data_IF_896559561102
#
_entry.id   IF_896559561102
#
_cell.length_a   1.000
_cell.length_b   1.000
_cell.length_c   1.000
_cell.angle_alpha   90.00
_cell.angle_beta   90.00
_cell.angle_gamma   90.00
#
_symmetry.space_group_name_H-M   'P 1'
#
loop_
_entity.id
_entity.type
_entity.pdbx_description
1 polymer ?
#
# COMPACT_ATOMS: atom_id res chain seq x y z
N UNK A 1 -24.62 -6.75 3.77
CA UNK A 1 -24.01 -5.92 3.86
C UNK A 1 -23.41 -4.38 3.87
N UNK A 2 -23.65 -3.38 4.90
CA UNK A 2 -23.74 -2.26 4.45
C UNK A 2 -22.55 -1.36 3.80
N UNK A 3 -22.72 -0.84 2.91
CA UNK A 3 -22.11 0.02 2.06
C UNK A 3 -22.53 1.48 2.16
N UNK A 4 -21.58 2.40 1.63
CA UNK A 4 -21.13 3.50 0.97
C UNK A 4 -20.96 3.93 -0.49
N UNK A 5 -21.71 4.05 -1.13
CA UNK A 5 -21.56 4.67 -2.75
C UNK A 5 -21.25 5.53 -2.12
N UNK A 6 -19.58 5.97 -3.01
CA UNK A 6 -19.44 7.44 -4.00
C UNK A 6 -19.11 7.41 -5.03
N UNK A 7 -19.32 8.21 -6.10
CA UNK A 7 -19.23 8.44 -7.03
C UNK A 7 -19.17 9.72 -8.36
N UNK A 8 -18.74 10.04 -8.94
CA UNK A 8 -19.27 10.94 -9.84
C UNK A 8 -19.44 10.45 -11.52
N UNK A 9 -19.82 11.30 -12.59
CA UNK A 9 -20.15 10.93 -14.09
C UNK A 9 -19.22 9.57 -14.32
N UNK A 10 -17.71 9.28 -14.03
CA UNK A 10 -16.95 8.23 -14.77
C UNK A 10 -16.45 7.21 -13.93
N UNK A 11 -16.54 7.36 -12.14
CA UNK A 11 -16.30 6.37 -11.61
C UNK A 11 -16.91 6.06 -10.39
N UNK A 12 -16.87 5.02 -9.96
CA UNK A 12 -17.75 4.74 -8.73
C UNK A 12 -17.26 3.92 -8.02
N UNK A 13 -17.82 4.04 -6.71
CA UNK A 13 -16.92 3.08 -5.56
C UNK A 13 -17.70 2.57 -4.39
N UNK A 14 -17.93 1.49 -3.67
CA UNK A 14 -18.83 1.27 -2.70
C UNK A 14 -17.68 0.52 -1.48
N UNK A 15 -18.06 1.20 -0.45
CA UNK A 15 -16.94 0.83 0.78
C UNK A 15 -17.48 0.32 1.44
N UNK A 16 -17.50 -0.13 2.85
CA UNK A 16 -17.84 -0.75 4.05
C UNK A 16 -16.96 -0.34 4.81
N UNK A 17 -18.07 0.02 6.33
CA UNK A 17 -17.40 0.39 7.57
C UNK A 17 -16.58 -0.60 8.27
N UNK A 18 -16.58 -1.87 7.91
CA UNK A 18 -15.83 -2.90 8.51
C UNK A 18 -14.43 -3.22 7.19
N UNK A 19 -13.22 -2.95 8.20
CA UNK A 19 -12.02 -2.55 7.87
C UNK A 19 -12.16 -1.47 6.98
N UNK A 20 -12.75 -0.30 6.69
CA UNK A 20 -13.09 0.43 5.99
C UNK A 20 -12.53 -0.02 4.10
N UNK A 21 -13.34 -1.08 3.57
CA UNK A 21 -13.39 -1.80 3.19
C UNK A 21 -13.93 -1.48 1.59
N UNK A 22 -12.83 -0.95 0.48
CA UNK A 22 -13.23 -0.91 -0.97
C UNK A 22 -14.07 -1.86 -1.49
N UNK A 23 -15.43 -2.38 -1.88
CA UNK A 23 -16.35 -3.48 -1.82
C UNK A 23 -16.67 -3.54 -3.38
N UNK A 24 -16.49 -2.62 -4.47
CA UNK A 24 -16.67 -2.23 -5.48
C UNK A 24 -16.18 -1.63 -6.20
N UNK A 25 -15.30 -1.60 -7.93
CA UNK A 25 -15.03 -0.16 -7.92
C UNK A 25 -15.37 -0.42 -9.76
N UNK A 26 -16.26 0.84 -9.99
CA UNK A 26 -16.66 0.88 -11.31
C UNK A 26 -16.44 1.89 -12.16
N UNK A 27 -15.88 1.73 -13.67
CA UNK A 27 -15.25 2.92 -14.64
C UNK A 27 -16.86 2.57 -15.16
N UNK A 28 -17.17 4.22 -15.45
CA UNK A 28 -18.53 4.39 -16.71
C UNK A 28 -17.75 3.39 -18.31
N UNK A 29 -18.65 3.40 -18.90
CA UNK A 29 -18.11 2.57 -20.13
C UNK A 29 -17.36 1.33 -19.90
N UNK A 30 -16.84 0.34 -19.05
CA UNK A 30 -16.76 -0.83 -18.46
C UNK A 30 -17.25 -1.85 -17.99
N UNK A 31 -17.59 -3.08 -18.28
CA UNK A 31 -18.87 -3.89 -17.99
C UNK A 31 -18.53 -4.89 -16.48
N UNK A 32 -17.01 -4.34 -16.08
CA UNK A 32 -16.93 -5.36 -15.04
C UNK A 32 -16.16 -4.41 -13.69
N UNK A 33 -16.71 -4.81 -12.47
CA UNK A 33 -15.89 -4.16 -11.67
C UNK A 33 -14.13 -4.24 -11.66
N UNK A 34 -13.29 -3.33 -11.51
CA UNK A 34 -12.41 -3.53 -11.56
C UNK A 34 -11.25 -3.77 -10.15
N UNK A 35 -12.12 -4.01 -9.27
CA UNK A 35 -11.39 -4.72 -8.16
C UNK A 35 -12.02 -6.33 -7.62
N UNK A 36 -11.46 -7.13 -7.22
CA UNK A 36 -12.25 -8.13 -6.40
C UNK A 36 -12.73 -7.67 -5.53
N UNK A 37 -14.04 -7.97 -4.97
CA UNK A 37 -15.16 -7.94 -4.05
C UNK A 37 -16.10 -9.09 -3.73
N UNK A 38 -16.63 -9.04 -2.53
CA UNK A 38 -17.76 -9.89 -2.43
C UNK A 38 -19.00 -9.38 -2.26
N UNK A 39 -20.24 -9.92 -1.91
CA UNK A 39 -21.28 -9.72 -1.75
C UNK A 39 -22.08 -9.66 -0.64
N UNK A 40 -21.49 -11.10 0.03
CA UNK A 40 -21.77 -10.88 2.02
C UNK A 40 -20.51 -10.57 2.44
N UNK A 41 -21.41 -10.17 4.11
CA UNK A 41 -20.18 -9.61 4.98
C UNK A 41 -18.77 -10.56 5.76
N UNK A 42 -19.09 -11.89 5.75
CA UNK A 42 -18.77 -12.98 5.89
C UNK A 42 -17.81 -13.80 5.09
N UNK A 43 -17.79 -13.10 3.84
CA UNK A 43 -16.30 -13.08 2.91
C UNK A 43 -15.19 -12.31 3.72
N UNK A 44 -15.73 -11.08 3.79
CA UNK A 44 -14.47 -10.52 4.76
C UNK A 44 -14.29 -10.40 5.78
N UNK A 45 -15.10 -10.89 7.02
CA UNK A 45 -14.64 -10.92 7.99
C UNK A 45 -14.16 -12.37 8.39
N UNK A 46 -14.65 -13.62 7.98
CA UNK A 46 -14.08 -14.55 8.30
C UNK A 46 -12.98 -15.08 7.29
N UNK A 47 -12.20 -14.11 6.50
CA UNK A 47 -11.44 -14.98 5.67
C UNK A 47 -10.23 -13.88 5.85
N UNK A 48 -8.61 -14.34 5.82
CA UNK A 48 -7.39 -13.66 5.80
C UNK A 48 -7.03 -13.03 4.42
N UNK A 49 -8.03 -13.00 3.22
CA UNK A 49 -7.76 -12.41 2.05
C UNK A 49 -7.62 -10.71 2.02
N UNK A 50 -8.54 -9.99 3.14
CA UNK A 50 -8.13 -8.30 3.18
C UNK A 50 -8.38 -7.84 1.72
N UNK A 51 -9.26 -8.70 1.40
CA UNK A 51 -9.15 -7.92 0.12
C UNK A 51 -10.15 -6.55 0.18
N UNK A 52 -9.31 -5.37 -0.50
CA UNK A 52 -9.70 -4.07 -0.42
C UNK A 52 -10.05 -3.27 0.91
N UNK A 53 -9.41 -3.91 2.22
CA UNK A 53 -9.24 -3.36 3.48
C UNK A 53 -8.10 -2.54 3.83
N UNK A 54 -8.59 -1.59 4.60
CA UNK A 54 -7.23 -0.74 5.50
C UNK A 54 -6.74 -1.54 6.09
N UNK A 55 -5.65 -2.16 6.13
CA UNK A 55 -4.32 -3.04 6.74
C UNK A 55 -3.92 -1.72 7.39
N UNK A 56 -3.61 -1.98 9.06
CA UNK A 56 -2.70 -1.61 10.36
C UNK A 56 -3.06 -2.57 11.54
N UNK A 57 -1.90 -1.99 12.49
CA UNK A 57 -1.55 -0.82 12.84
C UNK A 57 0.08 -0.58 11.81
N UNK A 58 0.93 -1.75 11.63
CA UNK A 58 1.67 -1.92 10.80
C UNK A 58 1.43 -3.38 9.76
N UNK A 59 1.51 -2.66 8.60
CA UNK A 59 0.38 -3.51 7.03
C UNK A 59 2.25 -4.49 7.11
N UNK A 60 2.34 -5.42 6.65
CA UNK A 60 3.08 -6.55 5.99
C UNK A 60 3.28 -7.04 7.34
N UNK A 61 4.84 -8.01 7.12
CA UNK A 61 4.96 -8.80 8.55
C UNK A 61 5.97 -7.96 9.27
N UNK A 62 6.37 -8.22 10.39
CA UNK A 62 7.15 -7.92 11.54
C UNK A 62 8.20 -9.02 11.90
N UNK A 63 9.20 -9.29 11.55
CA UNK A 63 10.16 -10.73 11.74
C UNK A 63 9.87 -11.08 13.22
N UNK A 64 9.19 -12.18 13.17
CA UNK A 64 9.14 -12.97 14.87
C UNK A 64 8.09 -12.39 15.51
N UNK A 65 7.56 -11.23 15.28
CA UNK A 65 6.89 -10.26 15.67
C UNK A 65 7.45 -9.83 17.16
N UNK A 66 8.48 -9.65 16.65
CA UNK A 66 9.57 -8.64 17.62
C UNK A 66 10.48 -7.37 16.91
N UNK A 67 9.97 -6.34 18.00
CA UNK A 67 10.89 -5.26 17.20
C UNK A 67 11.42 -4.39 19.00
N UNK A 68 12.43 -3.76 18.35
CA UNK A 68 13.02 -2.61 19.38
C UNK A 68 12.15 -1.55 19.17
N UNK A 69 11.58 -0.87 20.09
CA UNK A 69 10.79 0.78 19.68
C UNK A 69 11.32 1.50 21.27
N UNK A 70 12.29 1.94 20.78
CA UNK A 70 12.69 3.18 21.56
C UNK A 70 13.87 2.76 22.77
N UNK A 71 14.26 1.84 22.20
CA UNK A 71 15.37 0.73 23.13
C UNK A 71 14.78 -0.33 24.08
N UNK A 72 13.77 -0.26 23.34
CA UNK A 72 12.77 -1.88 24.31
C UNK A 72 12.07 -2.56 23.51
N UNK A 73 12.39 -3.80 23.47
CA UNK A 73 12.43 -4.82 23.05
C UNK A 73 10.39 -5.21 23.41
N UNK A 74 9.68 -5.06 21.99
CA UNK A 74 8.39 -5.51 21.81
C UNK A 74 7.86 -6.25 21.51
N UNK A 75 6.61 -7.18 21.95
CA UNK A 75 6.27 -8.33 21.70
C UNK A 75 4.81 -8.28 20.97
N UNK A 76 4.67 -8.32 19.63
CA UNK A 76 3.72 -8.44 19.17
C UNK A 76 3.07 -10.06 19.05
N UNK A 77 1.76 -9.92 19.11
CA UNK A 77 1.11 -11.47 18.50
C UNK A 77 1.49 -11.98 16.99
N UNK A 78 1.70 -13.37 17.19
CA UNK A 78 1.60 -13.83 15.75
C UNK A 78 1.02 -14.91 15.22
N UNK A 79 0.76 -14.32 14.26
CA UNK A 79 -0.95 -14.33 13.26
C UNK A 79 -0.49 -14.68 11.76
N UNK A 80 0.85 -14.64 11.26
CA UNK A 80 1.18 -14.99 9.91
C UNK A 80 2.47 -15.88 9.79
N UNK A 81 1.94 -17.65 10.54
CA UNK A 81 3.16 -18.15 11.00
C UNK A 81 3.93 -17.43 12.19
N UNK A 82 4.89 -17.54 12.34
CA UNK A 82 6.56 -16.85 13.02
C UNK A 82 6.28 -15.69 13.12
N UNK A 83 5.34 -14.71 12.67
CA UNK A 83 5.27 -13.69 12.35
C UNK A 83 4.35 -12.53 12.79
N UNK A 84 4.79 -11.54 13.23
CA UNK A 84 2.70 -10.57 13.53
C UNK A 84 2.93 -9.94 12.18
N UNK A 85 1.48 -10.08 11.36
CA UNK A 85 0.98 -9.83 10.06
C UNK A 85 0.30 -8.50 9.95
N UNK A 86 -0.02 -7.96 9.14
CA UNK A 86 -0.89 -6.94 9.17
C UNK A 86 -1.88 -6.30 10.12
N UNK A 87 -0.84 -6.15 11.10
CA UNK A 87 -1.49 -5.73 12.76
C UNK A 87 -2.16 -6.64 13.23
N UNK A 88 -2.17 -8.20 13.29
CA UNK A 88 -2.51 -8.75 13.94
C UNK A 88 -3.98 -9.43 13.56
N UNK A 89 -4.73 -10.57 14.40
CA UNK A 89 -5.77 -11.17 14.03
C UNK A 89 -6.86 -9.83 14.04
N UNK A 90 -6.95 -9.36 15.04
CA UNK A 90 -8.52 -8.26 15.39
C UNK A 90 -7.72 -6.86 14.93
N UNK A 91 -6.66 -6.63 14.01
CA UNK A 91 -6.36 -5.71 13.36
C UNK A 91 -7.00 -4.35 12.89
N UNK A 92 -6.64 -3.67 12.10
CA UNK A 92 -7.60 -2.83 11.55
C UNK A 92 -8.78 -3.18 10.68
N UNK A 93 -8.47 -3.92 10.01
CA UNK A 93 -9.03 -4.72 8.71
C UNK A 93 -10.13 -5.38 9.08
N UNK A 94 -10.31 -6.00 10.56
CA UNK A 94 -11.03 -6.67 11.24
C UNK A 94 -11.96 -6.34 12.28
N UNK A 95 -12.24 -4.80 11.99
CA UNK A 95 -13.05 -4.03 12.89
C UNK A 95 -13.86 -2.97 12.19
N UNK A 96 -15.07 -2.94 13.04
CA UNK A 96 -15.88 -2.10 12.48
C UNK A 96 -15.68 -0.43 12.40
N UNK A 97 -15.24 0.47 11.50
CA UNK A 97 -14.83 1.31 11.60
C UNK A 97 -16.38 2.58 11.72
N UNK A 98 -16.09 3.84 12.30
CA UNK A 98 -16.97 4.59 12.39
C UNK A 98 -16.95 5.57 10.89
N UNK A 99 -17.88 5.71 10.92
CA UNK A 99 -18.64 7.06 9.35
C UNK A 99 -18.51 8.20 10.08
N UNK A 100 -17.90 8.85 10.31
CA UNK A 100 -18.11 10.45 10.28
C UNK A 100 -18.06 11.33 9.31
N UNK A 101 -17.72 11.33 8.22
CA UNK A 101 -18.67 11.76 7.09
C UNK A 101 -18.97 11.23 6.03
N UNK A 102 -20.51 11.45 5.07
CA UNK A 102 -20.24 10.59 3.89
C UNK A 102 -21.16 12.18 3.00
N UNK A 103 -20.67 11.97 1.69
CA UNK A 103 -21.35 12.59 0.58
C UNK A 103 -21.80 12.52 -0.57
N UNK A 104 -21.93 12.32 -1.87
CA UNK A 104 -21.85 11.50 -3.34
C UNK A 104 -20.54 11.61 -3.49
N UNK A 105 -19.59 12.16 -3.09
CA UNK A 105 -17.82 12.13 -3.55
C UNK A 105 -17.36 11.96 -2.45
N UNK A 106 -17.30 11.73 -1.42
CA UNK A 106 -16.11 10.96 -0.24
C UNK A 106 -17.05 10.58 0.91
N UNK A 107 -16.19 9.65 1.75
CA UNK A 107 -16.77 9.43 2.78
C UNK A 107 -15.11 9.17 4.06
N UNK A 108 -15.51 9.32 5.00
CA UNK A 108 -14.70 9.31 5.80
C UNK A 108 -15.11 8.81 7.06
N UNK A 109 -14.07 7.15 7.41
CA UNK A 109 -14.27 6.71 8.43
C UNK A 109 -13.20 6.95 9.62
N UNK A 110 -13.52 6.73 10.71
CA UNK A 110 -12.55 6.73 11.77
C UNK A 110 -12.40 5.31 12.84
N UNK A 111 -11.27 5.24 13.18
CA UNK A 111 -11.12 3.92 13.61
C UNK A 111 -10.50 4.12 15.17
N UNK A 112 -11.01 4.26 16.69
CA UNK A 112 -9.55 3.87 17.64
C UNK A 112 -9.24 2.84 18.43
N UNK A 113 -7.67 2.05 17.69
CA UNK A 113 -7.32 0.99 18.32
C UNK A 113 -6.35 1.23 19.27
N UNK A 114 -6.99 0.77 20.76
CA UNK A 114 -6.44 1.51 22.41
C UNK A 114 -5.31 0.75 22.51
N UNK A 115 -5.23 1.57 23.70
CA UNK A 115 -3.47 0.89 24.28
C UNK A 115 -3.78 -0.68 24.17
N UNK A 116 -2.27 -0.85 23.91
CA UNK A 116 -2.43 -2.21 23.49
C UNK A 116 -2.93 -3.20 22.58
N UNK A 117 -3.58 -3.08 22.34
CA UNK A 117 -4.73 -3.76 20.84
C UNK A 117 -3.53 -4.10 20.05
N UNK A 118 -3.63 -5.22 19.96
CA UNK A 118 -2.57 -6.61 19.27
C UNK A 118 -1.04 -6.18 19.55
N UNK A 119 -0.67 -5.74 20.86
CA UNK A 119 -0.02 -5.60 21.82
C UNK A 119 0.51 -4.18 21.26
N UNK A 120 0.56 -3.34 20.58
CA UNK A 120 1.00 -1.95 19.98
C UNK A 120 0.91 -1.17 21.25
N UNK A 121 1.90 -0.06 21.90
CA UNK A 121 2.00 0.97 22.59
C UNK A 121 0.64 2.30 22.17
N UNK A 122 0.20 2.56 22.63
CA UNK A 122 -0.66 4.20 22.63
C UNK A 122 -1.83 3.73 22.14
N UNK A 123 -2.99 4.25 22.77
CA UNK A 123 -4.21 4.68 22.18
C UNK A 123 -3.56 5.40 20.77
N UNK A 124 -4.09 4.94 19.23
CA UNK A 124 -3.93 5.57 18.03
C UNK A 124 -5.48 5.81 17.67
N UNK A 125 -5.98 7.01 17.31
CA UNK A 125 -6.64 7.71 15.91
C UNK A 125 -6.28 7.61 14.91
N UNK A 126 -7.13 6.36 13.68
CA UNK A 126 -7.19 6.19 12.30
C UNK A 126 -8.07 6.85 11.43
N UNK A 127 -7.90 7.41 10.84
CA UNK A 127 -9.42 8.13 9.67
C UNK A 127 -8.64 7.40 8.57
N UNK A 128 -9.54 6.89 7.90
CA UNK A 128 -9.34 6.62 6.16
C UNK A 128 -10.55 7.64 5.22
N UNK A 129 -10.13 8.64 4.53
CA UNK A 129 -11.28 9.29 3.63
C UNK A 129 -10.73 8.96 2.52
N UNK A 130 -12.28 8.27 1.97
CA UNK A 130 -12.27 7.85 -0.09
C UNK A 130 -12.42 9.20 -0.25
N UNK A 131 -12.62 9.37 -1.52
CA UNK A 131 -13.05 10.56 -2.46
C UNK A 131 -12.60 10.23 -4.14
N UNK A 132 -13.84 10.51 -4.13
CA UNK A 132 -13.79 10.66 -5.89
C UNK A 132 -13.60 12.12 -6.26
N UNK A 133 -12.15 11.92 -7.11
CA UNK A 133 -11.64 12.93 -6.94
C UNK A 133 -11.29 13.30 -8.73
N UNK A 134 -11.39 14.33 -9.67
CA UNK A 134 -11.40 14.81 -11.10
C UNK A 134 -12.37 14.20 -11.94
N UNK A 135 -11.68 13.72 -12.98
CA UNK A 135 -12.64 12.33 -13.84
C UNK A 135 -13.13 11.02 -13.51
N UNK A 136 -12.01 10.75 -12.97
CA UNK A 136 -11.55 9.08 -12.50
C UNK A 136 -10.64 8.89 -11.68
N UNK A 137 -10.19 9.38 -10.39
CA UNK A 137 -9.40 9.29 -9.50
C UNK A 137 -10.39 8.65 -8.46
N UNK A 138 -9.94 7.68 -7.74
CA UNK A 138 -10.09 7.09 -6.24
C UNK A 138 -9.21 7.62 -5.62
N UNK A 139 -8.77 8.75 -4.70
CA UNK A 139 -7.79 8.75 -3.56
C UNK A 139 -8.02 8.56 -2.33
N UNK A 140 -7.08 8.33 -1.94
CA UNK A 140 -7.50 7.87 -0.26
C UNK A 140 -6.51 8.25 0.32
N UNK A 141 -6.90 9.32 1.29
CA UNK A 141 -5.94 9.52 2.42
C UNK A 141 -5.97 8.88 3.78
N UNK A 142 -4.78 8.07 4.44
CA UNK A 142 -4.99 7.81 5.71
C UNK A 142 -4.29 8.32 6.90
N UNK A 143 -5.02 9.05 7.74
CA UNK A 143 -3.95 9.59 8.88
C UNK A 143 -4.07 9.10 10.26
N UNK A 144 -2.96 9.19 10.66
CA UNK A 144 -3.03 8.11 12.55
C UNK A 144 -2.31 9.43 13.34
N UNK A 145 -2.42 9.23 14.15
CA UNK A 145 -2.03 10.21 15.35
C UNK A 145 -2.41 9.21 16.85
N UNK A 146 -1.03 9.14 17.50
CA UNK A 146 -0.85 8.19 18.99
C UNK A 146 -1.08 9.36 19.69
N UNK A 147 -0.72 8.51 21.02
CA UNK A 147 -0.92 9.20 22.56
C UNK A 147 0.72 8.87 22.75
N UNK A 148 1.29 7.95 22.30
CA UNK A 148 2.13 7.02 22.66
C UNK A 148 3.06 6.70 21.65
N UNK A 149 4.68 7.04 21.80
CA UNK A 149 5.53 6.87 20.98
C UNK A 149 4.97 5.21 20.39
N UNK A 150 4.81 4.75 18.83
CA UNK A 150 4.50 3.62 18.25
C UNK A 150 4.91 3.10 17.32
N UNK A 151 4.15 2.18 16.23
CA UNK A 151 4.75 2.08 15.20
C UNK A 151 3.76 2.07 14.39
N UNK A 152 3.39 2.92 13.24
CA UNK A 152 2.58 2.92 12.03
C UNK A 152 2.99 2.43 10.81
N UNK A 153 2.51 1.57 10.13
CA UNK A 153 2.38 1.77 8.44
C UNK A 153 0.99 1.08 8.24
N UNK A 154 0.62 1.94 7.66
CA UNK A 154 -1.20 1.80 7.42
C UNK A 154 -0.88 1.34 5.56
N UNK A 155 -1.48 0.32 5.27
CA UNK A 155 -1.59 0.22 3.76
C UNK A 155 -3.56 0.27 3.26
N UNK A 156 -3.56 0.33 2.25
CA UNK A 156 -4.79 -0.32 1.02
C UNK A 156 -4.83 -1.31 0.68
N UNK A 157 -5.73 -2.43 0.28
CA UNK A 157 -5.11 -3.90 -0.20
C UNK A 157 -5.90 -4.30 -1.18
N UNK A 158 -6.62 -3.36 -2.22
CA UNK A 158 -7.24 -3.95 -3.18
C UNK A 158 -6.84 -4.69 -3.75
N UNK A 159 -7.71 -5.88 -4.37
CA UNK A 159 -7.06 -6.78 -5.96
C UNK A 159 -7.61 -6.67 -7.03
N UNK A 160 -6.55 -5.70 -7.67
CA UNK A 160 -7.41 -5.08 -9.13
C UNK A 160 -7.36 -6.81 -10.38
N UNK A 161 -8.55 -6.43 -11.11
CA UNK A 161 -8.53 -7.31 -11.75
C UNK A 161 -9.55 -6.63 -13.18
N UNK A 162 -9.15 -5.89 -14.30
CA UNK A 162 -9.92 -5.38 -15.36
C UNK A 162 -10.52 -6.13 -16.35
N UNK A 163 -10.31 -7.82 -15.88
CA UNK A 163 -10.88 -8.58 -17.33
C UNK A 163 -11.96 -8.93 -17.09
N UNK A 164 -12.36 -8.77 -15.66
CA UNK A 164 -13.93 -9.42 -15.39
C UNK A 164 -13.61 -10.59 -14.62
N UNK A 165 -12.99 -11.70 -15.61
CA UNK A 165 -12.85 -12.83 -15.18
C UNK A 165 -11.53 -13.62 -15.30
N UNK A 166 -11.03 -14.44 -14.85
CA UNK A 166 -9.88 -15.31 -15.48
C UNK A 166 -8.49 -14.59 -14.37
N UNK A 167 -7.35 -14.82 -15.05
CA UNK A 167 -6.21 -14.78 -14.64
C UNK A 167 -5.67 -13.12 -14.96
N UNK A 168 -4.51 -12.60 -13.70
CA UNK A 168 -4.22 -11.28 -13.97
C UNK A 168 -2.45 -11.53 -15.33
N UNK A 169 -2.51 -12.34 -16.36
CA UNK A 169 -1.81 -12.77 -16.25
C UNK A 169 -1.15 -11.83 -17.79
N UNK A 170 -2.47 -11.54 -18.52
CA UNK A 170 -2.32 -10.44 -19.43
C UNK A 170 -2.53 -9.23 -19.26
N UNK A 171 -2.40 -8.64 -17.96
CA UNK A 171 -2.26 -7.38 -17.81
C UNK A 171 -0.92 -6.55 -17.77
N UNK A 172 -0.88 -5.68 -18.52
CA UNK A 172 0.66 -4.91 -18.63
C UNK A 172 1.05 -4.09 -16.93
N UNK A 173 1.94 -4.57 -16.77
CA UNK A 173 2.24 -3.44 -15.18
C UNK A 173 3.96 -2.94 -15.62
N UNK A 174 4.01 -1.92 -15.34
CA UNK A 174 4.94 -0.73 -14.98
C UNK A 174 5.43 -0.56 -13.27
N UNK A 175 6.09 -0.52 -12.93
CA UNK A 175 6.56 0.46 -11.67
C UNK A 175 7.78 0.76 -11.32
N UNK A 176 7.52 2.28 -11.09
CA UNK A 176 8.46 3.04 -11.25
C UNK A 176 9.77 2.69 -10.08
N UNK A 177 10.41 2.17 -9.76
CA UNK A 177 11.49 1.44 -9.14
C UNK A 177 12.52 0.81 -9.53
N UNK A 178 14.02 1.23 -8.79
CA UNK A 178 15.06 0.74 -9.78
C UNK A 178 15.60 -0.60 -8.63
N UNK A 179 14.68 -0.70 -7.38
CA UNK A 179 15.14 -1.66 -6.17
C UNK A 179 14.10 -2.08 -5.61
N UNK A 180 14.17 -3.84 -5.52
CA UNK A 180 13.19 -4.32 -4.31
C UNK A 180 13.83 -4.96 -3.02
N UNK A 181 13.00 -5.16 -2.22
CA UNK A 181 13.13 -6.42 -0.94
C UNK A 181 13.11 -7.57 -1.31
N UNK A 182 14.77 -8.44 -1.85
CA UNK A 182 14.42 -10.15 -1.24
C UNK A 182 13.81 -10.26 -0.45
N UNK A 183 13.30 -11.15 -0.20
CA UNK A 183 12.32 -12.11 1.20
C UNK A 183 13.06 -13.73 1.14
N UNK A 184 12.90 -13.81 2.56
CA UNK A 184 12.83 -15.40 2.80
C UNK A 184 12.12 -16.20 2.26
N UNK A 185 12.05 -17.87 2.81
CA UNK A 185 10.93 -18.22 2.79
C UNK A 185 9.34 -17.72 3.36
N UNK A 186 9.80 -17.48 4.59
CA UNK A 186 8.46 -17.12 4.90
C UNK A 186 8.08 -15.42 4.97
N UNK A 187 8.59 -14.95 3.63
CA UNK A 187 8.10 -13.81 2.42
C UNK A 187 8.33 -12.41 3.61
N UNK A 188 9.47 -12.77 4.35
CA UNK A 188 10.27 -11.45 5.40
C UNK A 188 11.13 -10.74 4.78
N UNK A 189 11.62 -9.58 4.36
CA UNK A 189 12.72 -8.95 3.68
C UNK A 189 13.89 -9.89 4.67
N UNK A 190 14.65 -9.51 3.79
CA UNK A 190 16.10 -10.15 4.16
C UNK A 190 17.46 -8.99 4.65
N UNK A 191 16.73 -7.35 4.60
CA UNK A 191 17.31 -6.69 5.01
C UNK A 191 18.07 -6.48 3.68
N UNK A 192 18.72 -6.91 2.70
CA UNK A 192 19.02 -6.82 1.54
C UNK A 192 18.22 -5.60 0.85
N UNK A 193 18.72 -4.86 0.25
CA UNK A 193 18.09 -3.71 -1.08
C UNK A 193 18.88 -3.83 -2.45
N UNK A 194 17.97 -4.88 -2.98
CA UNK A 194 18.46 -5.90 -4.76
C UNK A 194 18.28 -4.51 -5.58
N UNK A 195 19.18 -4.49 -6.49
CA UNK A 195 18.09 -4.04 -8.16
C UNK A 195 17.36 -4.41 -8.88
N UNK A 196 16.32 -4.17 -9.57
CA UNK A 196 15.87 -4.96 -9.77
C UNK A 196 16.26 -5.39 -11.98
N UNK A 197 17.38 -4.28 -12.20
CA UNK A 197 17.63 -4.19 -13.49
C UNK A 197 18.19 -6.13 -13.53
N UNK A 198 17.97 -6.49 -14.83
CA UNK A 198 18.24 -8.24 -15.40
C UNK A 198 17.43 -8.85 -13.97
N UNK A 199 16.51 -9.17 -13.54
CA UNK A 199 15.46 -10.33 -12.65
C UNK A 199 14.41 -10.28 -13.16
N UNK A 200 13.41 -10.93 -12.44
CA UNK A 200 12.13 -11.64 -12.76
C UNK A 200 11.65 -10.42 -12.15
N UNK A 201 12.22 -9.32 -11.69
CA UNK A 201 11.36 -7.99 -10.76
C UNK A 201 11.63 -6.81 -11.17
N UNK A 202 11.97 -6.79 -12.72
CA UNK A 202 12.69 -5.60 -13.22
C UNK A 202 11.05 -5.25 -14.36
N UNK A 203 10.33 -4.23 -13.80
CA UNK A 203 9.12 -4.18 -14.31
C UNK A 203 9.08 -2.08 -14.38
N UNK A 204 10.44 -2.15 -14.43
CA UNK A 204 10.81 -0.34 -15.08
C UNK A 204 10.42 0.18 -16.43
N UNK A 205 10.10 -1.17 -17.15
CA UNK A 205 9.64 -0.93 -18.60
C UNK A 205 8.49 -1.98 -18.48
N UNK A 206 7.10 -1.02 -18.92
CA UNK A 206 5.82 -1.73 -19.17
C UNK A 206 5.80 -3.58 -19.76
N UNK A 207 5.55 -4.51 -18.85
CA UNK A 207 5.40 -5.67 -19.58
C UNK A 207 4.07 -7.38 -18.99
N UNK A 208 3.79 -7.58 -19.73
CA UNK A 208 2.79 -8.50 -19.08
C UNK A 208 3.21 -9.30 -17.64
N UNK A 209 2.42 -9.57 -16.75
CA UNK A 209 2.74 -9.75 -15.79
C UNK A 209 3.01 -11.15 -15.62
N UNK A 210 2.12 -11.86 -16.37
CA UNK A 210 2.39 -13.59 -17.36
C UNK A 210 3.84 -13.68 -17.50
N UNK A 211 4.39 -12.58 -18.16
CA UNK A 211 5.56 -12.67 -18.34
C UNK A 211 6.81 -12.98 -17.50
N UNK A 212 7.65 -14.09 -17.49
CA UNK A 212 8.50 -15.00 -16.72
C UNK A 212 8.32 -15.02 -15.04
N UNK A 213 6.60 -15.44 -14.83
CA UNK A 213 6.19 -14.98 -13.65
C UNK A 213 6.97 -16.22 -12.39
N UNK A 214 7.25 -15.54 -11.66
CA UNK A 214 8.03 -16.36 -10.67
C UNK A 214 7.15 -17.71 -9.99
N UNK A 215 7.74 -18.87 -9.32
CA UNK A 215 6.57 -19.54 -8.73
C UNK A 215 7.32 -19.64 -7.53
N UNK A 216 5.99 -19.42 -6.49
CA UNK A 216 4.34 -19.37 -6.49
C UNK A 216 4.25 -18.33 -7.29
N UNK A 217 4.53 -16.89 -7.78
CA UNK A 217 4.21 -15.66 -7.56
C UNK A 217 5.09 -14.58 -6.93
N UNK A 218 4.44 -13.40 -7.56
CA UNK A 218 5.31 -12.20 -6.95
C UNK A 218 4.71 -11.97 -5.01
N UNK A 219 5.43 -11.44 -4.57
CA UNK A 219 5.24 -10.61 -3.43
C UNK A 219 6.15 -10.31 -2.63
N UNK A 220 6.66 -9.31 -3.25
CA UNK A 220 8.04 -8.18 -3.04
C UNK A 220 7.74 -6.63 -2.95
N UNK A 221 8.08 -6.28 -2.13
CA UNK A 221 7.73 -4.38 -2.00
C UNK A 221 8.83 -4.35 -2.45
N UNK A 222 8.73 -3.14 -3.47
CA UNK A 222 9.42 -2.23 -4.64
C UNK A 222 9.74 -0.92 -3.98
N UNK A 223 11.03 -0.48 -3.63
CA UNK A 223 11.31 0.59 -2.95
C UNK A 223 11.40 1.49 -3.98
N UNK A 224 10.33 2.33 -3.76
CA UNK A 224 10.05 3.78 -4.61
C UNK A 224 11.05 5.43 -3.62
N UNK A 225 11.11 4.89 -2.52
CA UNK A 225 12.16 6.31 -1.92
C UNK A 225 12.34 5.78 -0.43
N UNK A 226 13.33 6.43 0.09
CA UNK A 226 14.07 6.34 1.60
C UNK A 226 13.66 7.31 2.36
N UNK A 227 12.24 8.04 2.09
CA UNK A 227 11.93 8.85 2.77
C UNK A 227 10.07 9.19 2.22
N UNK A 228 9.28 9.30 3.64
CA UNK A 228 8.01 9.48 2.72
C UNK A 228 7.50 10.93 2.20
N UNK A 229 6.99 11.66 0.67
CA UNK A 229 7.10 12.37 0.35
C UNK A 229 5.55 13.17 0.60
N UNK A 230 5.60 14.56 -0.18
CA UNK A 230 4.60 15.58 0.37
C UNK A 230 3.58 15.37 -0.16
N UNK A 231 3.79 14.84 -1.08
CA UNK A 231 2.11 14.72 -2.48
C UNK A 231 2.84 13.31 -3.17
N UNK A 232 1.67 13.30 -3.66
CA UNK A 232 1.74 11.72 -4.53
C UNK A 232 2.52 11.87 -5.58
N UNK A 233 3.27 11.00 -5.81
CA UNK A 233 4.27 10.30 -7.08
C UNK A 233 4.16 9.10 -7.84
N UNK A 234 4.27 9.57 -8.75
CA UNK A 234 3.78 8.16 -9.70
C UNK A 234 5.02 6.94 -9.04
N UNK A 235 4.16 5.63 -9.39
CA UNK A 235 4.36 4.55 -8.48
C UNK A 235 4.56 3.12 -9.33
N UNK A 236 3.19 3.07 -10.06
CA UNK A 236 2.91 2.14 -10.84
C UNK A 236 1.75 2.31 -12.07
N UNK A 237 2.12 1.66 -12.95
CA UNK A 237 1.07 1.80 -14.13
C UNK A 237 0.70 0.11 -14.10
N UNK A 238 -0.81 -0.08 -14.44
CA UNK A 238 -1.33 -1.24 -14.94
C UNK A 238 -2.41 -0.82 -15.90
N UNK A 239 -2.22 -1.51 -16.75
CA UNK A 239 -3.57 -1.66 -18.31
C UNK A 239 -3.85 -3.28 -18.44
N UNK A 240 -4.92 -3.56 -18.93
CA UNK A 240 -5.35 -4.63 -19.67
C UNK A 240 -5.73 -4.32 -21.28
N UNK A 241 -5.09 -4.70 -22.17
CA UNK A 241 -5.20 -5.01 -23.42
C UNK A 241 -6.30 -4.49 -24.13
N UNK A 242 -6.50 -3.37 -24.74
CA UNK A 242 -8.20 -2.93 -25.27
C UNK A 242 -9.04 -2.77 -23.81
N UNK A 243 -8.70 -2.38 -22.78
CA UNK A 243 -9.13 -2.49 -21.68
C UNK A 243 -8.78 -1.16 -20.97
N UNK A 244 -9.30 -1.09 -19.11
CA UNK A 244 -8.98 0.20 -18.93
C UNK A 244 -7.49 0.16 -18.58
N UNK A 245 -6.78 1.20 -18.22
CA UNK A 245 -5.92 1.57 -17.45
C UNK A 245 -5.87 2.34 -16.21
N UNK A 246 -4.48 2.17 -15.28
CA UNK A 246 -4.58 2.90 -13.83
C UNK A 246 -3.32 3.18 -13.60
N UNK A 247 -3.42 4.30 -13.53
CA UNK A 247 -1.80 5.08 -12.74
C UNK A 247 -2.22 4.98 -11.06
N UNK A 248 -1.30 4.52 -10.44
CA UNK A 248 -1.20 4.36 -8.63
C UNK A 248 0.04 5.38 -8.44
N UNK A 249 -0.64 6.71 -7.64
CA UNK A 249 -0.06 8.10 -7.21
C UNK A 249 0.08 7.46 -5.44
N UNK A 250 1.24 8.15 -5.23
CA UNK A 250 1.13 7.72 -3.49
C UNK A 250 2.84 8.22 -2.99
N UNK A 251 2.52 9.03 -1.47
CA UNK A 251 3.30 9.24 -0.69
C UNK A 251 4.73 8.66 -0.01
N UNK A 252 3.98 7.23 -0.67
CA UNK A 252 4.68 6.07 0.22
C UNK A 252 6.08 5.94 -0.39
N UNK A 253 7.07 5.19 0.92
CA UNK A 253 8.44 4.99 0.61
C UNK A 253 8.63 3.93 -0.64
N UNK A 254 7.14 2.52 0.01
CA UNK A 254 7.15 1.45 -0.66
C UNK A 254 6.19 1.00 -2.00
N UNK A 255 6.36 0.17 -2.49
CA UNK A 255 5.22 -0.58 -2.97
C UNK A 255 5.21 -2.04 -3.01
N UNK A 256 4.08 -2.80 -2.33
CA UNK A 256 4.56 -4.03 -2.57
C UNK A 256 3.31 -4.83 -3.66
N UNK A 257 3.92 -5.69 -4.35
CA UNK A 257 3.02 -6.47 -5.80
C UNK A 257 3.26 -7.72 -4.85
N UNK A 258 1.88 -8.05 -4.81
CA UNK A 258 0.99 -9.44 -4.73
C UNK A 258 0.36 -10.16 -5.70
N UNK A 259 0.49 -10.99 -6.69
CA UNK A 259 -0.36 -11.41 -7.46
C UNK A 259 -1.19 -12.48 -7.08
N UNK A 260 -2.05 -12.59 -6.00
CA UNK A 260 -2.95 -13.33 -5.09
C UNK A 260 -2.78 -14.92 -5.47
N UNK A 261 -1.95 -15.31 -5.48
CA UNK A 261 -1.15 -16.61 -6.01
C UNK A 261 -1.79 -17.72 -4.30
N UNK A 262 -2.09 -16.91 -3.73
CA UNK A 262 -2.64 -17.55 -2.12
C UNK A 262 -4.54 -17.70 -2.06
N UNK A 263 -4.83 -17.11 -3.62
CA UNK A 263 -6.75 -16.86 -3.56
C UNK A 263 -7.06 -17.89 -3.29
N UNK A 264 -7.98 -18.85 -2.40
CA UNK A 264 -8.42 -20.03 -2.17
C UNK A 264 -9.36 -20.32 -3.73
N UNK A 265 -9.35 -21.19 -4.45
CA UNK A 265 -10.60 -21.21 -5.28
C UNK A 265 -11.38 -21.59 -5.13
N UNK A 266 -12.72 -20.73 -5.75
CA UNK A 266 -14.49 -21.25 -5.61
C UNK A 266 -14.66 -20.16 -4.58
N UNK A 267 -14.57 -19.18 -4.05
CA UNK A 267 -15.20 -18.43 -3.59
C UNK A 267 -15.74 -17.80 -4.42
N UNK A 268 -17.19 -17.15 -4.13
CA UNK A 268 -17.98 -16.54 -4.73
C UNK A 268 -17.93 -14.56 -4.74
N UNK A 269 -17.04 -14.17 -5.52
CA UNK A 269 -17.24 -12.44 -5.58
C UNK A 269 -18.43 -12.28 -6.47
N UNK A 270 -18.32 -10.55 -6.42
CA UNK A 270 -19.23 -9.74 -7.36
C UNK A 270 -19.87 -10.32 -8.16
N UNK A 271 -21.16 -10.05 -8.69
CA UNK A 271 -22.10 -10.95 -9.29
C UNK A 271 -21.51 -12.42 -9.78
N UNK A 272 -21.69 -13.08 -9.19
CA UNK A 272 -21.64 -14.59 -8.85
C UNK A 272 -20.31 -15.02 -9.57
N UNK A 273 -18.79 -13.90 -9.44
CA UNK A 273 -17.93 -14.65 -10.12
C UNK A 273 -17.03 -15.32 -8.73
N UNK A 274 -16.18 -16.31 -9.69
CA UNK A 274 -15.25 -17.18 -8.76
C UNK A 274 -14.34 -16.84 -8.77
N UNK A 275 -13.70 -16.59 -7.32
CA UNK A 275 -12.43 -16.44 -7.66
C UNK A 275 -11.19 -17.54 -7.32
N UNK A 276 -10.13 -17.25 -7.74
CA UNK A 276 -8.99 -18.31 -7.27
C UNK A 276 -7.45 -17.46 -7.59
N UNK A 277 -6.85 -18.42 -7.43
CA UNK A 277 -4.97 -18.16 -7.76
C UNK A 277 -4.74 -17.30 -8.68
N UNK A 278 -3.99 -16.23 -8.54
CA UNK A 278 -3.51 -15.34 -9.66
C UNK A 278 -4.65 -14.51 -10.15
N UNK A 279 -5.61 -14.26 -9.97
CA UNK A 279 -7.20 -14.07 -10.32
C UNK A 279 -7.60 -12.27 -9.90
N UNK A 280 -6.35 -11.83 -8.82
CA UNK A 280 -6.15 -10.23 -8.47
C UNK A 280 -4.80 -9.83 -8.46
N UNK A 281 -4.88 -8.07 -8.22
CA UNK A 281 -3.20 -7.79 -8.43
C UNK A 281 -3.25 -6.90 -7.16
N UNK A 282 -2.17 -6.68 -5.96
CA UNK A 282 -2.06 -5.67 -5.24
C UNK A 282 -1.24 -5.09 -5.55
N UNK A 283 -1.32 -3.69 -5.54
CA UNK A 283 -0.54 -2.82 -5.44
C UNK A 283 -0.73 -1.97 -3.77
N UNK A 284 -0.14 -2.26 -3.01
CA UNK A 284 -0.20 -2.30 -1.86
C UNK A 284 1.03 -0.74 -1.55
N UNK A 285 0.56 0.37 -1.34
CA UNK A 285 1.49 1.66 -0.87
C UNK A 285 1.77 1.53 0.37
N UNK A 286 2.49 1.32 0.73
CA UNK A 286 3.15 1.54 2.31
C UNK A 286 4.82 1.76 2.91
N UNK A 287 5.09 1.48 4.06
CA UNK A 287 6.27 1.67 4.43
C UNK A 287 6.83 0.31 4.22
N UNK A 288 8.11 0.49 3.96
CA UNK A 288 9.33 -1.46 3.63
C UNK A 288 8.18 -2.28 4.75
N UNK A 289 8.43 -3.58 4.47
CA UNK A 289 7.81 -4.13 5.25
C UNK A 289 9.00 -4.83 6.49
N UNK A 290 8.89 -5.28 7.31
CA UNK A 290 10.08 -5.31 8.27
C UNK A 290 10.75 -4.06 8.75
N UNK A 291 10.56 -2.67 8.57
CA UNK A 291 11.57 -1.75 8.39
C UNK A 291 11.57 -1.13 10.35
N UNK A 292 10.97 -1.65 11.59
CA UNK A 292 11.51 -1.79 12.40
C UNK A 292 12.58 -2.22 12.81
N UNK A 293 12.78 -3.41 11.89
CA UNK A 293 13.72 -4.64 12.18
C UNK A 293 15.31 -4.06 11.79
N UNK A 294 15.12 -3.33 10.44
CA UNK A 294 16.33 -2.78 9.53
C UNK A 294 16.42 -1.51 9.84
N UNK A 295 17.13 -1.22 10.80
CA UNK A 295 17.83 0.72 10.68
C UNK A 295 18.24 1.51 9.45
N UNK A 296 18.59 1.19 8.39
CA UNK A 296 18.70 1.23 7.05
C UNK A 296 17.34 1.72 6.05
N UNK A 297 16.29 1.24 6.72
CA UNK A 297 14.85 1.44 5.42
C UNK A 297 14.21 2.79 6.28
N UNK A 298 13.37 2.82 5.68
CA UNK A 298 12.39 3.87 6.21
C UNK A 298 11.63 3.68 7.25
N UNK A 299 11.80 4.54 8.39
CA UNK A 299 11.18 4.74 9.77
C UNK A 299 9.92 4.61 9.60
N UNK A 300 9.14 3.59 10.23
CA UNK A 300 7.27 3.18 10.58
C UNK A 300 7.19 3.98 11.84
N UNK A 301 8.50 4.19 13.01
CA UNK A 301 8.22 4.91 14.23
C UNK A 301 7.33 5.82 14.12
N UNK A 302 6.37 6.26 15.07
CA UNK A 302 5.52 7.64 15.31
C UNK A 302 5.71 8.46 16.37
N UNK A 303 6.15 9.51 16.58
CA UNK A 303 6.46 9.79 17.70
C UNK A 303 5.21 9.87 18.52
N UNK A 304 5.15 10.88 20.05
CA UNK A 304 4.01 10.71 20.70
C UNK A 304 3.31 11.95 20.36
N UNK A 305 2.04 12.40 20.14
CA UNK A 305 1.41 13.37 19.81
C UNK A 305 1.89 14.27 18.24
N UNK A 306 2.17 13.13 17.45
CA UNK A 306 2.71 13.23 15.90
C UNK A 306 1.58 12.66 15.26
N UNK A 307 1.77 13.28 13.95
CA UNK A 307 0.67 12.96 12.88
C UNK A 307 1.18 12.08 11.81
N UNK A 308 0.64 10.83 11.69
CA UNK A 308 1.51 10.04 10.54
C UNK A 308 -0.06 10.44 9.12
N UNK A 309 0.62 10.73 8.46
CA UNK A 309 0.11 10.80 6.84
C UNK A 309 0.71 10.24 5.48
N UNK A 310 -0.53 9.67 4.80
CA UNK A 310 -0.13 9.25 3.79
C UNK A 310 -1.24 9.44 2.42
N UNK A 311 -0.85 9.39 1.22
CA UNK A 311 -1.92 9.68 -0.11
C UNK A 311 -1.95 8.27 -1.20
N UNK A 312 -2.73 7.41 -1.06
CA UNK A 312 -2.73 6.76 -2.26
C UNK A 312 -3.72 7.14 -3.27
N UNK A 313 -3.34 7.51 -4.81
CA UNK A 313 -4.31 7.82 -5.54
C UNK A 313 -4.38 6.43 -6.89
N UNK A 314 -5.70 5.62 -7.25
CA UNK A 314 -5.87 5.04 -8.21
C UNK A 314 -6.65 6.09 -9.28
N UNK A 315 -5.59 6.41 -10.25
CA UNK A 315 -6.00 7.18 -11.61
C UNK A 315 -6.27 6.55 -12.87
N UNK A 316 -7.46 6.61 -13.18
CA UNK A 316 -8.09 6.22 -14.53
C UNK A 316 -7.70 6.96 -15.38
N UNK A 317 -6.93 6.23 -16.39
CA UNK A 317 -7.65 7.21 -17.95
C UNK A 317 -6.35 6.54 -18.84
N UNK A 318 -6.42 7.35 -20.08
CA UNK A 318 -5.44 5.88 -21.48
C UNK A 318 -4.19 6.24 -20.68
N UNK A 319 -3.70 5.16 -20.55
CA UNK A 319 -2.35 5.18 -20.52
C UNK A 319 -1.29 5.73 -21.41
N UNK A 320 -0.81 6.54 -20.93
CA UNK A 320 0.85 7.34 -21.21
C UNK A 320 1.43 6.84 -20.83
N UNK A 321 2.73 5.95 -21.87
CA UNK A 321 3.80 5.44 -21.39
C UNK A 321 5.10 6.74 -20.73
N UNK A 322 5.32 6.66 -19.13
CA UNK A 322 6.07 7.46 -18.40
C UNK A 322 7.65 7.03 -19.37
N UNK A 323 7.82 7.60 -19.90
CA UNK A 323 9.73 7.29 -20.46
C UNK A 323 10.53 7.28 -19.49
N UNK A 324 11.51 6.88 -19.10
CA UNK A 324 12.42 7.26 -18.18
C UNK A 324 12.60 8.92 -18.31
N UNK A 325 12.18 9.05 -17.28
CA UNK A 325 12.49 10.42 -16.34
C UNK A 325 13.48 10.16 -15.61
N UNK A 326 14.82 10.32 -15.49
CA UNK A 326 16.01 10.03 -14.61
C UNK A 326 15.82 10.64 -13.52
N UNK A 327 16.03 10.88 -12.32
CA UNK A 327 15.33 11.22 -10.81
C UNK A 327 16.60 12.71 -11.07
N UNK A 328 15.97 13.46 -10.39
CA UNK A 328 16.69 14.59 -9.90
C UNK A 328 17.75 13.94 -9.60
N UNK A 329 19.10 14.38 -9.96
CA UNK A 329 20.18 14.28 -9.38
C UNK A 329 20.43 15.60 -8.48
N UNK A 330 20.31 15.24 -7.56
CA UNK A 330 21.02 16.27 -6.09
C UNK A 330 22.19 15.91 -5.76
N UNK A 331 22.92 16.66 -7.27
CA UNK A 331 24.45 16.74 -7.10
C UNK A 331 24.60 18.20 -5.94
N UNK A 332 25.67 18.59 -4.96
CA UNK A 332 25.44 19.25 -3.83
C UNK A 332 26.76 19.82 -5.06
N UNK A 333 26.20 21.56 -5.39
CA UNK A 333 27.01 22.29 -6.21
C UNK A 333 28.77 22.43 -5.70
N UNK A 334 29.50 22.20 -6.40
CA UNK A 334 30.94 22.27 -5.62
C UNK A 334 31.30 23.36 -5.13
N UNK A 335 30.85 24.97 -5.73
CA UNK A 335 31.49 25.94 -5.95
C UNK A 335 30.73 26.74 -4.19
N UNK A 336 31.05 26.14 -2.99
CA UNK A 336 31.60 26.81 -1.84
C UNK A 336 32.11 26.78 -1.10
N UNK A 337 33.85 26.63 -1.61
CA UNK A 337 35.16 26.90 -0.90
C UNK A 337 35.50 27.83 -1.67
N UNK A 338 36.00 29.11 -1.33
CA UNK A 338 36.55 30.04 -1.45
C UNK A 338 36.50 31.19 -0.20
N UNK A 339 37.47 31.08 0.67
CA UNK A 339 38.23 32.05 1.03
C UNK A 339 37.76 33.13 2.25
N UNK A 340 38.01 33.66 3.44
CA UNK A 340 37.91 34.31 4.54
C UNK A 340 39.44 33.97 5.11
N UNK A 341 40.56 34.65 5.08
CA UNK A 341 41.89 34.24 5.57
C UNK A 341 41.75 35.15 6.90
N UNK A 342 42.43 33.80 7.15
CA UNK A 342 42.82 34.50 8.75
C UNK A 342 44.12 36.04 8.76
N UNK A 343 43.98 37.09 8.86
CA UNK A 343 44.94 37.97 9.16
C UNK A 343 45.41 37.95 10.84
N UNK A 344 46.46 37.93 11.54
CA UNK A 344 46.99 38.17 12.37
C UNK A 344 47.18 39.83 12.18
N UNK A 345 46.34 40.44 13.13
CA UNK A 345 47.65 41.58 13.74
C UNK A 345 48.30 42.02 15.10
N UNK A 346 49.09 42.43 15.10
CA UNK A 346 49.62 42.11 16.95
C UNK A 346 50.41 43.68 16.57
N UNK A 347 50.65 44.28 17.79
CA UNK A 347 50.88 45.72 18.50
C UNK A 347 49.93 46.51 18.25
N UNK A 348 49.09 47.44 19.43
CA UNK A 348 50.14 48.25 20.52
C UNK A 348 49.20 47.87 22.03
#
# INVERSE_FOLDING_TARGET
METFRIANEALSACVTPFGATLTDLRLSGWPHPLVLGFERIEDYRDTDHYAGAVIGRHANRIARGHLDLFGRVLSLPRNGGEHHLHGGVTGTAKQRWHVTEATGTSLALHLVSPDGHEGYPGECEITARYSITGPATLRLELEAHADRGTVVNLCHHPYFNFSGRGNIAGHVLQIAAESYLPVSADLVPTGEVAPVADTLYDFRAARPIGRNRPRPGFNNNYCLASTTRSQPVFAAGLSLPNGPAMEVWTTQTGLHLYDAYKLQPGQQGLEGRLYGPGQGLCLEAQNWPDSPNHHHFPSAFLAANSTYRQVTEYRFAPWVTHAESSPPTDRPDPDHLTGKNFEHDNRN
#
